data_IF_541377354848
#
_entry.id   IF_541377354848
#
_cell.length_a   1.000
_cell.length_b   1.000
_cell.length_c   1.000
_cell.angle_alpha   90.00
_cell.angle_beta   90.00
_cell.angle_gamma   90.00
#
_symmetry.space_group_name_H-M   'P 1'
#
loop_
_entity.id
_entity.type
_entity.pdbx_description
1 polymer ?
#
# COMPACT_ATOMS: atom_id res chain seq x y z
N UNK A 1 -13.43 -20.21 4.35
CA UNK A 1 -14.54 -21.50 4.59
C UNK A 1 -15.11 -21.54 2.80
N UNK A 2 -15.07 -22.82 2.65
CA UNK A 2 -15.50 -23.63 1.63
C UNK A 2 -16.96 -23.32 1.56
N UNK A 3 -17.44 -23.21 0.48
CA UNK A 3 -19.19 -22.93 0.35
C UNK A 3 -19.41 -24.09 -0.40
N UNK A 4 -20.55 -24.52 -0.13
CA UNK A 4 -21.33 -25.94 -0.80
C UNK A 4 -21.67 -25.78 -1.88
N UNK A 5 -21.41 -24.56 -2.76
CA UNK A 5 -21.95 -24.16 -4.18
C UNK A 5 -19.97 -24.70 -4.69
N UNK A 6 -18.96 -25.00 -4.12
CA UNK A 6 -17.37 -25.16 -4.59
C UNK A 6 -16.68 -24.11 -4.41
N UNK A 7 -17.12 -23.14 -4.20
CA UNK A 7 -16.60 -21.38 -4.25
C UNK A 7 -15.76 -21.22 -2.62
N UNK A 8 -14.73 -21.19 -2.86
CA UNK A 8 -13.87 -20.46 -1.60
C UNK A 8 -14.06 -18.84 -1.41
N UNK A 9 -13.72 -18.93 -0.15
CA UNK A 9 -14.00 -16.95 0.76
C UNK A 9 -12.53 -17.79 1.71
N UNK A 10 -11.55 -16.78 1.20
CA UNK A 10 -10.38 -16.46 2.10
C UNK A 10 -9.95 -15.08 2.30
N UNK A 11 -9.29 -14.23 3.54
CA UNK A 11 -8.88 -13.23 3.34
C UNK A 11 -7.18 -13.46 4.05
N UNK A 12 -6.69 -11.99 3.43
CA UNK A 12 -5.19 -12.08 4.39
C UNK A 12 -4.92 -10.69 5.18
N UNK A 13 -4.93 -10.56 6.14
CA UNK A 13 -4.40 -9.66 6.96
C UNK A 13 -2.78 -8.86 6.40
N UNK A 14 -2.02 -9.63 6.20
CA UNK A 14 -0.89 -9.04 5.65
C UNK A 14 -0.14 -10.41 4.94
N UNK A 15 0.88 -10.08 4.50
CA UNK A 15 1.94 -11.06 4.12
C UNK A 15 3.03 -11.62 5.32
N UNK A 16 3.71 -12.48 4.91
CA UNK A 16 4.85 -12.60 5.53
C UNK A 16 5.78 -11.95 5.28
N UNK A 17 7.00 -11.77 6.13
CA UNK A 17 8.48 -11.21 5.78
C UNK A 17 8.91 -11.61 4.43
N UNK A 18 8.86 -12.68 4.07
CA UNK A 18 9.21 -13.45 2.86
C UNK A 18 8.26 -13.32 1.61
N UNK A 19 7.06 -13.24 1.66
CA UNK A 19 5.91 -12.59 0.60
C UNK A 19 6.53 -11.62 0.63
N UNK A 20 6.75 -10.47 1.53
CA UNK A 20 7.19 -9.01 1.22
C UNK A 20 8.25 -8.77 0.26
N UNK A 21 9.20 -9.77 0.74
CA UNK A 21 10.49 -9.59 -0.30
C UNK A 21 10.33 -10.03 -1.58
N UNK A 22 9.57 -11.12 -1.44
CA UNK A 22 9.16 -11.40 -3.19
C UNK A 22 8.59 -10.68 -3.93
N UNK A 23 7.32 -10.06 -3.26
CA UNK A 23 6.46 -9.09 -3.47
C UNK A 23 7.84 -7.53 -4.33
N UNK A 24 8.56 -7.30 -2.88
CA UNK A 24 9.54 -6.28 -3.71
C UNK A 24 10.45 -6.65 -5.17
N UNK A 25 11.20 -8.13 -5.34
CA UNK A 25 12.36 -8.73 -5.90
C UNK A 25 10.76 -8.45 -7.14
N UNK A 26 9.74 -8.69 -6.87
CA UNK A 26 9.05 -9.00 -8.48
C UNK A 26 8.63 -7.39 -8.86
N UNK A 27 8.84 -6.42 -8.11
CA UNK A 27 8.08 -5.19 -8.25
C UNK A 27 9.51 -4.45 -9.13
N UNK A 28 10.61 -4.85 -8.56
CA UNK A 28 12.27 -4.33 -9.21
C UNK A 28 12.39 -5.04 -10.39
N UNK A 29 12.21 -6.25 -10.71
CA UNK A 29 12.08 -6.85 -12.07
C UNK A 29 10.88 -5.85 -12.99
N UNK A 30 9.95 -6.06 -13.00
CA UNK A 30 8.49 -5.49 -13.96
C UNK A 30 9.09 -4.07 -13.86
N UNK A 31 9.31 -3.19 -13.06
CA UNK A 31 9.29 -1.74 -13.22
C UNK A 31 8.18 -1.39 -12.14
N UNK A 32 7.43 -1.92 -11.67
CA UNK A 32 6.08 -2.10 -11.04
C UNK A 32 6.29 -0.88 -9.82
N UNK A 33 5.60 0.34 -9.78
CA UNK A 33 5.95 1.53 -9.01
C UNK A 33 4.45 2.07 -8.52
N UNK A 34 4.46 2.61 -7.33
CA UNK A 34 3.06 3.38 -7.03
C UNK A 34 2.83 4.86 -7.06
N UNK A 35 1.80 5.04 -7.62
CA UNK A 35 1.75 6.59 -7.47
C UNK A 35 1.71 6.83 -6.28
N UNK A 36 2.46 8.05 -5.84
CA UNK A 36 2.77 8.56 -4.50
C UNK A 36 2.67 10.07 -4.44
N UNK A 37 2.11 10.64 -3.59
CA UNK A 37 2.05 12.24 -3.49
C UNK A 37 3.18 12.54 -1.87
N UNK A 38 4.50 13.27 -2.39
CA UNK A 38 5.24 13.09 -0.85
C UNK A 38 5.24 14.21 -0.30
N UNK A 39 5.32 14.38 1.31
CA UNK A 39 5.16 15.37 1.98
C UNK A 39 6.29 15.33 2.82
N UNK A 40 6.85 16.56 3.83
CA UNK A 40 7.99 16.85 4.32
C UNK A 40 7.42 16.35 5.50
N UNK A 41 8.69 15.83 6.61
CA UNK A 41 7.86 14.90 8.00
C UNK A 41 7.29 16.30 8.83
N UNK A 42 7.78 17.27 8.48
CA UNK A 42 6.97 18.66 9.04
C UNK A 42 5.48 18.97 9.39
N UNK A 43 5.58 18.71 7.86
CA UNK A 43 4.12 18.44 7.58
C UNK A 43 3.01 17.12 7.34
N UNK A 44 3.21 16.33 8.51
CA UNK A 44 3.09 15.37 8.55
C UNK A 44 1.22 15.38 8.55
N UNK A 45 0.67 16.39 9.46
CA UNK A 45 -0.51 16.80 9.97
C UNK A 45 -1.30 17.13 8.48
N UNK A 46 -0.39 17.88 7.26
CA UNK A 46 -1.28 18.62 6.32
C UNK A 46 -1.39 17.08 5.15
N UNK A 47 -0.68 16.32 5.03
CA UNK A 47 -0.85 14.91 4.61
C UNK A 47 -2.13 14.08 4.88
N UNK A 48 -1.82 13.80 6.10
CA UNK A 48 -2.97 13.15 6.78
C UNK A 48 -4.17 13.59 6.57
N UNK A 49 -4.78 15.23 6.61
CA UNK A 49 -5.91 15.82 6.15
C UNK A 49 -5.95 15.56 5.01
N UNK A 50 -5.56 16.01 4.29
CA UNK A 50 -5.81 15.63 2.32
C UNK A 50 -6.21 14.29 2.31
N UNK A 51 -5.29 13.15 2.89
CA UNK A 51 -5.46 11.73 2.50
C UNK A 51 -7.02 11.75 3.72
N UNK A 52 -7.63 12.22 4.34
CA UNK A 52 -8.94 11.97 4.92
C UNK A 52 -10.10 12.39 4.33
N UNK A 53 -9.40 13.71 3.52
CA UNK A 53 -10.67 14.43 2.41
C UNK A 53 -10.24 13.83 1.12
N UNK A 54 -9.54 12.74 0.83
CA UNK A 54 -9.50 11.90 -0.16
C UNK A 54 -9.24 12.90 -1.30
N UNK A 55 -8.21 14.02 -1.26
CA UNK A 55 -7.25 14.52 -1.79
C UNK A 55 -5.83 14.31 -2.66
N UNK A 56 -5.70 13.36 -1.78
CA UNK A 56 -4.48 12.89 -2.33
C UNK A 56 -4.36 11.83 -3.26
N UNK A 57 -3.66 11.77 -4.26
CA UNK A 57 -3.53 10.98 -5.46
C UNK A 57 -3.20 9.79 -4.98
N UNK A 58 -3.99 8.81 -4.77
CA UNK A 58 -3.35 7.00 -4.18
C UNK A 58 -2.77 6.87 -2.96
N UNK A 59 -1.48 7.57 -3.14
CA UNK A 59 -0.84 7.07 -1.76
C UNK A 59 -0.01 8.81 -1.28
N UNK A 60 -0.09 8.86 0.05
CA UNK A 60 0.60 9.84 0.86
C UNK A 60 1.92 9.29 0.93
N UNK A 61 3.19 9.79 1.11
CA UNK A 61 4.24 9.12 1.67
C UNK A 61 4.97 10.46 2.31
N UNK A 62 5.16 10.29 3.28
CA UNK A 62 6.01 11.21 4.56
C UNK A 62 7.58 10.83 4.12
N UNK A 63 8.30 12.04 3.68
CA UNK A 63 9.73 11.97 3.25
C UNK A 63 10.64 12.54 4.36
N UNK A 64 11.74 11.97 5.03
CA UNK A 64 12.47 12.10 5.45
C UNK A 64 13.47 13.08 4.77
N UNK A 65 13.95 14.43 5.54
CA UNK A 65 14.54 15.51 4.81
C UNK A 65 13.39 16.65 4.02
#
# INVERSE_FOLDING_TARGET
FNMLSGKNIAGWPSGSAIDSEDTMNFSALTGVKPHIETFPLEKANEGFAKMMENQVRFRAVLKMG
#
